data_IF_031746821137
#
_entry.id   IF_031746821137
#
_cell.length_a   1.000
_cell.length_b   1.000
_cell.length_c   1.000
_cell.angle_alpha   90.00
_cell.angle_beta   90.00
_cell.angle_gamma   90.00
#
_symmetry.space_group_name_H-M   'P 1'
#
loop_
_entity.id
_entity.type
_entity.pdbx_description
1 polymer ?
#
# COMPACT_ATOMS: atom_id res chain seq x y z
N UNK A 1 -11.75 2.98 6.50
CA UNK A 1 -10.29 3.33 6.62
C UNK A 1 -9.56 1.71 7.14
N UNK A 2 -10.40 1.09 7.61
CA UNK A 2 -9.72 -0.16 8.84
C UNK A 2 -9.93 -1.38 7.49
N UNK A 3 -9.11 -1.98 7.01
CA UNK A 3 -8.87 -2.96 6.75
C UNK A 3 -7.51 -3.14 5.29
N UNK A 4 -7.44 -4.13 4.60
CA UNK A 4 -6.11 -4.68 4.13
C UNK A 4 -6.80 -4.50 2.96
N UNK A 5 -6.34 -4.36 1.68
CA UNK A 5 -6.01 -3.84 0.04
C UNK A 5 -5.85 -5.09 -0.55
N UNK A 6 -7.01 -5.83 -0.96
CA UNK A 6 -6.49 -6.92 -1.81
C UNK A 6 -6.84 -6.95 -3.07
N UNK A 7 -6.13 -6.45 -3.93
CA UNK A 7 -6.27 -6.58 -5.88
C UNK A 7 -6.65 -7.68 -6.17
N UNK A 8 -6.25 -8.85 -5.47
CA UNK A 8 -6.37 -9.92 -6.60
C UNK A 8 -7.76 -10.58 -6.40
N UNK A 9 -8.68 -10.07 -5.48
CA UNK A 9 -9.56 -10.94 -5.73
C UNK A 9 -10.61 -10.99 -6.48
N UNK A 10 -11.01 -9.45 -7.18
CA UNK A 10 -12.15 -9.34 -8.15
C UNK A 10 -11.24 -9.10 -9.52
N UNK A 11 -11.42 -9.26 -10.70
CA UNK A 11 -11.24 -8.83 -12.12
C UNK A 11 -10.77 -7.38 -11.76
N UNK A 12 -11.54 -7.02 -11.74
CA UNK A 12 -11.30 -5.11 -11.66
C UNK A 12 -9.89 -4.77 -11.09
N UNK A 13 -9.94 -5.57 -9.82
CA UNK A 13 -8.65 -5.09 -9.40
C UNK A 13 -7.61 -5.79 -9.91
N UNK A 14 -7.82 -6.90 -10.46
CA UNK A 14 -6.64 -7.54 -11.38
C UNK A 14 -5.89 -6.31 -12.86
N UNK A 15 -7.38 -5.65 -13.13
CA UNK A 15 -7.23 -5.07 -14.58
C UNK A 15 -6.31 -3.99 -14.12
N UNK A 16 -6.27 -3.61 -12.66
CA UNK A 16 -5.76 -2.13 -11.99
C UNK A 16 -4.23 -2.40 -11.54
N UNK A 17 -3.79 -3.91 -11.34
CA UNK A 17 -2.68 -3.94 -11.37
C UNK A 17 -1.85 -4.34 -12.28
N UNK A 18 -2.76 -4.73 -13.17
CA UNK A 18 -2.25 -5.08 -14.91
C UNK A 18 -1.62 -3.30 -15.61
N UNK A 19 -2.72 -2.41 -15.00
CA UNK A 19 -2.27 -1.24 -15.41
C UNK A 19 -0.86 -0.69 -14.74
N UNK A 20 -0.32 -1.14 -13.90
CA UNK A 20 1.18 -0.85 -13.39
C UNK A 20 0.74 -0.08 -11.45
N UNK A 21 -0.71 -0.26 -11.00
CA UNK A 21 -1.08 0.23 -9.78
C UNK A 21 -0.14 -0.32 -8.83
N UNK A 22 0.67 0.60 -7.70
CA UNK A 22 0.77 0.01 -6.81
C UNK A 22 -0.40 -0.33 -5.71
N UNK A 23 -0.85 -1.63 -5.05
CA UNK A 23 -1.24 -1.40 -3.63
C UNK A 23 -0.38 -1.19 -2.59
N UNK A 24 -1.50 -0.54 -1.62
CA UNK A 24 -0.92 0.64 -0.46
C UNK A 24 -1.18 -0.35 0.56
N UNK A 25 -1.59 -1.64 0.09
CA UNK A 25 -1.79 -2.81 1.64
C UNK A 25 -2.62 -1.87 2.66
N UNK A 26 -2.67 -1.96 3.54
CA UNK A 26 -3.35 -1.76 5.04
C UNK A 26 -2.74 -0.54 5.79
N UNK A 27 -2.45 0.43 5.03
CA UNK A 27 -2.16 2.10 5.26
C UNK A 27 -3.02 2.70 5.00
N UNK A 28 -3.41 3.53 5.94
CA UNK A 28 -3.64 4.74 5.94
C UNK A 28 -3.80 5.63 4.88
N UNK A 29 -4.95 6.28 3.64
CA UNK A 29 -4.66 6.73 2.57
C UNK A 29 -3.74 8.30 2.75
N UNK A 30 -3.50 8.86 4.17
CA UNK A 30 -3.15 10.04 4.59
C UNK A 30 -1.29 9.38 4.81
N UNK A 31 -0.65 7.99 5.34
CA UNK A 31 0.42 7.74 5.35
C UNK A 31 1.02 7.30 4.00
N UNK A 32 0.06 6.89 3.06
CA UNK A 32 -0.03 6.27 1.90
C UNK A 32 0.72 7.19 1.00
N UNK A 33 -0.08 8.39 0.81
CA UNK A 33 0.53 9.90 0.23
C UNK A 33 1.12 10.38 0.71
N UNK A 34 1.97 10.49 1.74
CA UNK A 34 2.95 11.21 2.49
C UNK A 34 4.31 10.29 1.99
N UNK A 35 3.82 8.91 2.32
CA UNK A 35 5.14 7.71 1.50
C UNK A 35 5.33 7.52 0.29
N UNK A 36 4.69 7.66 -0.45
CA UNK A 36 4.67 8.10 -1.94
C UNK A 36 5.53 9.42 -2.03
N UNK A 37 5.02 10.40 -1.63
CA UNK A 37 5.80 11.69 -1.76
C UNK A 37 7.57 11.65 -1.48
N UNK A 38 7.51 10.92 -0.12
CA UNK A 38 8.87 10.35 0.22
C UNK A 38 9.69 9.23 -1.12
N UNK A 39 8.97 8.54 -1.55
CA UNK A 39 9.56 7.31 -2.00
C UNK A 39 9.99 7.74 -3.62
N UNK A 40 9.14 8.79 -4.08
CA UNK A 40 9.39 9.76 -5.20
C UNK A 40 10.67 10.75 -5.00
N UNK A 41 11.09 11.49 -3.92
CA UNK A 41 12.08 11.96 -3.43
C UNK A 41 13.53 10.89 -3.48
N UNK A 42 13.38 9.70 -3.19
CA UNK A 42 14.50 8.66 -2.89
C UNK A 42 14.99 8.38 -4.41
N UNK A 43 14.04 7.96 -5.72
CA UNK A 43 14.09 7.65 -6.46
C UNK A 43 13.13 7.91 -7.91
N UNK A 44 13.73 7.59 -8.86
CA UNK A 44 12.75 8.02 -10.01
C UNK A 44 12.98 6.76 -10.73
N UNK A 45 12.89 5.74 -10.61
CA UNK A 45 12.62 4.49 -10.48
C UNK A 45 11.15 4.15 -10.61
N UNK A 46 10.41 3.72 -11.42
CA UNK A 46 8.93 2.53 -10.85
C UNK A 46 8.91 1.80 -10.18
N UNK A 47 10.58 0.84 -10.02
CA UNK A 47 10.26 -0.19 -9.38
C UNK A 47 11.13 -0.09 -8.44
N UNK A 48 11.80 1.11 -8.11
CA UNK A 48 12.87 0.98 -6.85
C UNK A 48 11.31 1.64 -5.86
N UNK A 49 10.38 2.73 -6.48
CA UNK A 49 9.38 2.94 -5.76
C UNK A 49 8.40 2.20 -5.28
N UNK A 50 7.67 1.54 -6.06
CA UNK A 50 6.88 0.27 -5.91
C UNK A 50 7.96 -0.55 -4.91
N UNK A 51 8.87 -0.96 -4.51
CA UNK A 51 9.62 -1.55 -3.72
C UNK A 51 9.43 -1.04 -1.99
N UNK A 52 10.20 0.62 -2.10
CA UNK A 52 10.01 1.31 -1.24
C UNK A 52 8.41 1.48 -0.49
N UNK A 53 7.23 1.63 -1.36
CA UNK A 53 6.22 1.34 -0.91
C UNK A 53 5.54 0.12 -0.65
N UNK A 54 6.30 -1.16 -0.69
CA UNK A 54 6.10 -2.39 -0.47
C UNK A 54 6.53 -2.60 0.62
N UNK A 55 7.74 -1.94 1.24
CA UNK A 55 8.69 -2.03 2.16
C UNK A 55 7.97 -1.39 3.69
N UNK A 56 8.05 -2.71 4.75
CA UNK A 56 7.79 -1.45 6.22
C UNK A 56 9.09 -1.03 6.90
N UNK A 57 8.62 0.18 6.59
CA UNK A 57 10.01 1.19 7.44
C UNK A 57 9.60 1.55 8.87
N UNK A 58 8.26 1.86 8.88
CA UNK A 58 8.15 2.01 10.71
C UNK A 58 6.91 1.95 11.09
N UNK A 59 6.12 0.83 10.46
CA UNK A 59 4.63 0.11 10.82
C UNK A 59 4.22 0.62 10.43
N UNK A 60 3.87 1.53 9.34
CA UNK A 60 3.00 2.07 8.64
C UNK A 60 1.94 1.21 7.67
N UNK A 61 1.60 -0.34 7.57
CA UNK A 61 1.23 -1.41 7.48
C UNK A 61 1.28 -2.51 8.65
N UNK A 62 0.57 -3.49 8.85
CA UNK A 62 1.27 -4.73 9.26
C UNK A 62 1.07 -5.81 8.71
N UNK A 63 1.67 -6.99 8.88
CA UNK A 63 1.25 -8.25 7.87
C UNK A 63 0.02 -8.95 7.84
N UNK A 64 -0.60 -9.00 9.24
CA UNK A 64 -1.56 -9.02 9.52
C UNK A 64 -2.97 -8.55 10.55
N UNK A 65 -3.89 -8.17 9.97
CA UNK A 65 -5.37 -7.38 10.39
C UNK A 65 -5.98 -8.08 11.91
N UNK A 66 -6.08 -7.61 13.12
CA UNK A 66 -6.23 -8.14 14.04
C UNK A 66 -7.93 -7.35 14.17
N UNK A 67 -8.16 -8.36 15.20
CA UNK A 67 -10.12 -7.81 14.78
C UNK A 67 -10.05 -6.79 16.09
N UNK A 68 -9.07 -6.78 16.66
CA UNK A 68 -8.89 -5.40 17.72
C UNK A 68 -8.75 -4.31 16.80
N UNK A 69 -8.25 -4.26 15.71
CA UNK A 69 -7.88 -3.04 15.31
C UNK A 69 -8.85 -1.97 14.59
N UNK A 70 -10.50 -3.20 14.51
CA UNK A 70 -11.87 -2.70 14.12
C UNK A 70 -12.56 -2.50 15.11
N UNK A 71 -12.78 -0.73 15.37
CA UNK A 71 -14.10 0.08 15.89
C UNK A 71 -14.04 -0.57 17.37
N UNK A 72 -13.08 -0.88 18.02
CA UNK A 72 -12.78 -1.25 19.96
C UNK A 72 -12.42 -2.77 19.68
#
# INVERSE_FOLDING_TARGET
LYGRVNMNVYSTGRNIIDAGVISALDMTPETAYVKLCWALGQSDSREEVNEIMQTNIEGEFGEKSSIKDFLN
#
